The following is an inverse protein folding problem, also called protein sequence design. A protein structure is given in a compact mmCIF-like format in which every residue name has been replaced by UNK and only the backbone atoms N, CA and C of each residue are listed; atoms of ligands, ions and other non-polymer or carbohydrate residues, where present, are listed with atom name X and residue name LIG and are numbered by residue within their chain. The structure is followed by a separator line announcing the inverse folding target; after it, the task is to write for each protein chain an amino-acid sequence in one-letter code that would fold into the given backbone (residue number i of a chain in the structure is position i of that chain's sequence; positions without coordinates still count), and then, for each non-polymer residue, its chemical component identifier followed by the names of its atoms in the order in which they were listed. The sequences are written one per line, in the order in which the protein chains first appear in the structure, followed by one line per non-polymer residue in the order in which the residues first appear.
data_IF_145439216052
#
_entry.id   IF_145439216052
#
_cell.length_a   1.000
_cell.length_b   1.000
_cell.length_c   1.000
_cell.angle_alpha   90.00
_cell.angle_beta   90.00
_cell.angle_gamma   90.00
#
_symmetry.space_group_name_H-M   'P 1'
#
loop_
_entity.id
_entity.type
_entity.pdbx_description
1 polymer ?
#
# COMPACT_ATOMS: atom_id res chain seq x y z
N UNK A 1 -19.90 -19.49 -6.12
CA UNK A 1 -18.06 -19.44 -5.89
C UNK A 1 -18.56 -18.25 -6.71
N UNK A 2 -17.89 -17.07 -5.81
CA UNK A 2 -17.78 -15.58 -6.09
C UNK A 2 -15.97 -16.08 -6.72
N UNK A 3 -15.88 -15.67 -7.75
CA UNK A 3 -14.76 -15.06 -9.07
C UNK A 3 -14.15 -14.11 -7.78
N UNK A 4 -12.26 -14.42 -8.01
CA UNK A 4 -11.87 -13.61 -6.98
C UNK A 4 -11.84 -12.03 -7.84
N UNK A 5 -12.02 -10.96 -7.15
CA UNK A 5 -12.29 -9.38 -7.47
C UNK A 5 -11.03 -9.64 -8.19
N UNK A 6 -10.16 -8.95 -9.24
CA UNK A 6 -9.20 -8.54 -9.27
C UNK A 6 -8.30 -7.73 -8.27
N UNK A 7 -7.45 -7.54 -7.32
CA UNK A 7 -7.15 -6.82 -6.49
C UNK A 7 -6.93 -5.29 -7.14
N UNK A 8 -6.74 -5.07 -8.51
CA UNK A 8 -6.71 -3.69 -9.17
C UNK A 8 -8.41 -2.96 -9.33
N UNK A 9 -9.05 -3.57 -9.24
CA UNK A 9 -10.77 -3.33 -9.38
C UNK A 9 -10.82 -2.84 -7.95
N UNK A 10 -10.67 -3.72 -7.40
CA UNK A 10 -11.52 -3.34 -5.41
C UNK A 10 -10.49 -2.07 -5.00
N UNK A 11 -9.43 -2.19 -5.17
CA UNK A 11 -8.75 -1.33 -4.81
C UNK A 11 -8.81 0.50 -5.45
N UNK A 12 -9.28 0.18 -6.92
CA UNK A 12 -9.49 1.17 -7.37
C UNK A 12 -10.93 2.10 -6.73
N UNK A 13 -11.96 1.22 -6.32
CA UNK A 13 -13.05 1.58 -6.04
C UNK A 13 -12.89 2.13 -4.57
N UNK A 14 -12.09 1.52 -3.63
CA UNK A 14 -11.69 2.02 -2.23
C UNK A 14 -10.75 3.38 -2.31
N UNK A 15 -9.73 3.65 -3.19
CA UNK A 15 -9.30 4.75 -3.30
C UNK A 15 -9.99 6.21 -3.96
N UNK A 16 -11.13 5.76 -4.75
CA UNK A 16 -12.18 6.31 -5.34
C UNK A 16 -12.60 7.07 -4.01
N UNK A 17 -13.16 6.12 -3.30
CA UNK A 17 -14.19 6.68 -2.10
C UNK A 17 -12.99 7.57 -0.99
N UNK A 18 -12.45 7.49 -0.86
CA UNK A 18 -10.80 8.22 -0.29
C UNK A 18 -10.48 9.00 -0.75
N UNK A 19 -10.41 9.50 -2.00
CA UNK A 19 -9.82 10.38 -2.52
C UNK A 19 -10.55 11.05 -3.42
N UNK A 20 -11.69 11.61 -3.93
CA UNK A 20 -12.69 11.75 -4.71
C UNK A 20 -11.96 13.09 -5.36
N UNK A 21 -10.92 13.70 -5.59
CA UNK A 21 -10.28 14.56 -5.64
C UNK A 21 -9.15 13.87 -7.09
N UNK A 22 -8.72 12.84 -6.25
CA UNK A 22 -7.86 12.46 -7.05
C UNK A 22 -8.35 11.23 -8.49
N UNK A 23 -8.11 12.20 -9.38
CA UNK A 23 -8.40 11.91 -11.00
C UNK A 23 -7.71 10.59 -10.88
N UNK A 24 -8.44 9.09 -11.62
CA UNK A 24 -7.72 7.95 -11.16
C UNK A 24 -7.79 7.24 -12.84
N UNK A 25 -6.84 7.80 -13.98
CA UNK A 25 -7.19 6.85 -14.78
C UNK A 25 -6.84 5.75 -15.05
N UNK A 26 -5.81 5.47 -14.34
CA UNK A 26 -5.11 3.74 -14.24
C UNK A 26 -4.69 3.49 -13.20
N UNK A 27 -4.64 2.23 -12.59
CA UNK A 27 -3.83 1.87 -11.36
C UNK A 27 -3.62 0.32 -12.09
N UNK A 28 -2.27 0.24 -10.81
CA UNK A 28 -1.01 -0.87 -11.19
C UNK A 28 -0.89 -1.45 -9.95
N UNK A 29 -0.47 -2.64 -9.90
CA UNK A 29 0.09 -3.39 -8.40
C UNK A 29 1.50 -2.79 -9.18
N UNK A 30 2.27 -2.43 -8.29
CA UNK A 30 3.98 -1.97 -8.24
C UNK A 30 4.89 -2.89 -7.40
N UNK A 31 3.94 -3.66 -6.64
CA UNK A 31 4.30 -4.77 -5.88
C UNK A 31 3.84 -5.01 -4.67
N UNK A 32 4.31 -6.07 -3.75
CA UNK A 32 3.43 -6.59 -2.55
C UNK A 32 4.73 -7.18 -1.52
N UNK A 33 4.64 -6.55 -0.43
CA UNK A 33 5.40 -6.68 0.29
C UNK A 33 4.92 -7.29 1.71
N UNK A 34 5.73 -7.26 3.01
CA UNK A 34 5.27 -8.45 4.09
C UNK A 34 4.20 -7.47 4.52
N UNK A 35 4.46 -5.83 4.89
CA UNK A 35 3.37 -5.01 5.44
C UNK A 35 2.28 -4.43 4.76
N UNK A 36 2.99 -4.50 3.09
CA UNK A 36 1.55 -3.43 2.22
C UNK A 36 2.26 -3.81 1.07
N UNK A 37 0.92 -3.43 0.36
CA UNK A 37 0.77 -3.84 -0.71
C UNK A 37 0.62 -2.02 -1.77
N UNK A 38 1.91 -1.94 -2.94
CA UNK A 38 2.01 -0.27 -3.57
C UNK A 38 1.48 -0.82 -4.40
N UNK A 39 0.36 -0.11 -3.99
CA UNK A 39 -0.11 0.45 -6.23
C UNK A 39 0.41 1.50 -6.85
N UNK A 40 0.73 1.71 -8.09
CA UNK A 40 0.76 3.14 -8.56
C UNK A 40 -0.31 3.38 -10.05
N UNK A 41 -0.85 4.95 -9.40
CA UNK A 41 -2.12 5.20 -9.69
C UNK A 41 -1.12 6.63 -10.29
N UNK A 42 -1.74 6.68 -11.89
CA UNK A 42 -1.44 7.56 -12.96
C UNK A 42 0.13 7.80 -13.43
N UNK A 43 0.70 6.13 -13.49
CA UNK A 43 2.42 6.12 -13.16
C UNK A 43 3.00 7.30 -12.60
N UNK A 44 2.55 7.96 -11.57
CA UNK A 44 3.15 8.90 -10.96
C UNK A 44 3.13 8.82 -9.65
N UNK A 45 2.13 8.20 -8.94
CA UNK A 45 1.32 8.36 -7.38
C UNK A 45 1.59 7.20 -6.91
N UNK A 46 2.26 6.33 -5.96
CA UNK A 46 2.76 4.99 -5.24
C UNK A 46 1.79 5.24 -4.13
N UNK A 47 0.33 4.35 -4.09
CA UNK A 47 -0.67 4.00 -2.83
C UNK A 47 0.06 3.11 -2.36
N UNK A 48 0.32 3.35 -1.03
CA UNK A 48 1.00 2.20 0.40
C UNK A 48 -0.30 1.93 0.91
N UNK A 49 -1.08 0.52 0.74
CA UNK A 49 -1.74 -0.16 1.77
C UNK A 49 -1.57 -0.90 2.57
N UNK A 50 -1.82 -0.56 4.03
CA UNK A 50 -1.16 -1.49 5.16
C UNK A 50 -1.81 -2.67 5.08
N UNK A 51 -1.30 -4.25 5.37
CA UNK A 51 -2.24 -5.43 4.86
C UNK A 51 -2.70 -5.43 6.55
N UNK A 52 -1.95 -4.70 7.40
CA UNK A 52 -2.49 -5.16 9.34
C UNK A 52 -2.60 -4.08 9.74
N UNK A 53 -3.05 -3.94 10.77
CA UNK A 53 -3.69 -2.77 11.78
C UNK A 53 -1.95 -2.00 12.72
N UNK A 54 -1.38 -2.89 12.80
CA UNK A 54 0.21 -2.61 13.21
C UNK A 54 1.02 -1.67 12.30
N UNK A 55 0.96 -2.00 11.32
CA UNK A 55 1.87 -1.49 9.99
C UNK A 55 1.27 -0.22 10.59
N UNK A 56 0.03 0.14 10.29
CA UNK A 56 -0.49 1.97 10.00
C UNK A 56 0.32 2.63 11.02
N UNK A 57 1.04 2.56 12.22
CA UNK A 57 1.81 3.04 13.33
C UNK A 57 3.17 2.91 12.65
N UNK A 58 3.42 2.17 12.21
CA UNK A 58 4.69 2.12 11.73
C UNK A 58 4.53 3.24 9.87
N UNK A 59 3.99 3.33 9.35
CA UNK A 59 3.27 4.12 8.23
C UNK A 59 3.50 5.61 8.68
N UNK A 60 2.97 5.64 9.47
CA UNK A 60 2.67 7.10 10.39
C UNK A 60 4.21 7.61 11.46
N UNK A 61 4.98 6.72 11.47
CA UNK A 61 6.31 7.08 12.09
C UNK A 61 7.25 7.47 10.82
N UNK A 62 7.22 6.55 9.45
CA UNK A 62 7.73 7.07 8.62
C UNK A 62 7.15 8.16 7.73
N UNK A 63 5.98 8.71 7.51
CA UNK A 63 5.90 9.92 7.35
C UNK A 63 6.30 11.39 8.32
N UNK A 64 6.58 11.40 9.30
CA UNK A 64 7.15 11.44 10.38
C UNK A 64 8.91 12.13 10.01
N UNK A 65 9.06 11.06 10.01
CA UNK A 65 10.93 10.61 9.59
C UNK A 65 11.33 11.53 7.81
N UNK A 66 10.65 10.94 7.26
CA UNK A 66 10.58 11.60 5.77
C UNK A 66 10.17 12.97 5.70
N UNK A 67 9.57 13.30 6.25
CA UNK A 67 9.33 14.87 6.78
C UNK A 67 10.62 15.56 7.56
N UNK A 68 10.85 15.06 8.79
CA UNK A 68 11.59 15.71 9.64
C UNK A 68 13.33 15.51 8.49
N UNK A 69 13.70 14.24 7.48
CA UNK A 69 14.87 14.60 6.81
C UNK A 69 15.07 15.03 6.00
N UNK A 70 14.08 15.67 4.98
CA UNK A 70 13.73 16.25 4.09
C UNK A 70 14.70 17.38 3.94
N UNK A 71 15.31 18.28 4.88
CA UNK A 71 16.28 19.33 4.61
C UNK A 71 17.58 18.79 4.71
N UNK A 72 18.00 17.71 4.85
CA UNK A 72 19.46 17.24 5.36
C UNK A 72 19.56 16.12 3.95
N UNK A 73 18.75 15.61 3.36
CA UNK A 73 18.97 14.67 1.94
C UNK A 73 19.11 15.55 1.00
N UNK A 74 19.95 15.14 -0.11
CA UNK A 74 19.91 14.98 -1.43
C UNK A 74 19.28 14.71 -2.38
N UNK A 75 18.93 13.34 -1.83
CA UNK A 75 17.86 11.99 -2.47
C UNK A 75 17.20 12.54 -2.56
N UNK A 76 16.54 11.74 -3.42
CA UNK A 76 14.96 12.04 -4.10
C UNK A 76 13.82 10.90 -3.09
N UNK A 77 13.76 11.77 -2.24
CA UNK A 77 12.61 10.62 -1.33
C UNK A 77 11.23 10.73 -1.30
N UNK A 78 9.96 9.70 -0.79
CA UNK A 78 8.99 10.10 -0.97
C UNK A 78 8.14 11.41 -0.33
N UNK A 79 7.26 11.98 -1.03
CA UNK A 79 6.58 13.54 -0.72
C UNK A 79 5.44 12.46 -0.60
N UNK A 80 4.99 12.63 0.75
CA UNK A 80 3.38 11.76 1.47
C UNK A 80 2.58 13.08 1.58
N UNK A 81 1.21 13.28 0.36
CA UNK A 81 0.83 14.03 0.11
C UNK A 81 -1.02 13.33 0.80
N UNK A 82 -0.95 11.88 0.31
CA UNK A 82 -2.17 11.97 0.60
C UNK A 82 -2.66 10.45 1.80
N UNK A 83 -3.28 10.90 3.08
CA UNK A 83 -3.48 10.05 3.79
C UNK A 83 -5.19 9.64 3.64
N UNK A 84 -4.99 8.39 3.63
CA UNK A 84 -6.04 7.31 4.07
C UNK A 84 -6.37 7.06 4.81
N UNK A 85 -8.04 7.29 4.87
CA UNK A 85 -8.67 6.06 6.42
C UNK A 85 -8.48 4.91 6.43
N UNK A 86 -8.45 4.40 7.51
CA UNK A 86 -8.32 3.03 7.71
C UNK A 86 -9.76 2.20 6.68
N UNK A 87 -9.46 1.59 6.03
CA UNK A 87 -10.68 0.22 5.07
C UNK A 87 -10.84 -0.78 5.61
N UNK A 88 -11.27 -1.69 5.73
CA UNK A 88 -11.80 -3.40 5.88
C UNK A 88 -12.01 -4.30 4.31
N UNK A 89 -11.95 -3.09 3.65
CA UNK A 89 -12.56 -4.07 2.11
C UNK A 89 -11.61 -3.91 1.27
N UNK A 90 -9.89 -4.43 1.46
CA UNK A 90 -9.15 -4.66 0.69
C UNK A 90 -8.87 -5.93 0.20
N UNK A 91 -9.10 -6.08 -1.41
CA UNK A 91 -8.56 -6.83 -1.75
C UNK A 91 -7.30 -7.64 -1.91
N UNK A 92 -6.43 -7.37 -0.90
CA UNK A 92 -5.59 -7.54 -0.70
C UNK A 92 -4.84 -9.25 0.17
N UNK A 93 -4.12 -10.11 -0.28
CA UNK A 93 -3.71 -11.08 -0.16
C UNK A 93 -3.40 -11.04 1.58
N UNK A 94 -4.27 -10.87 2.24
CA UNK A 94 -3.02 -11.55 3.85
C UNK A 94 -2.74 -12.69 4.08
N UNK A 95 -2.01 -13.11 2.95
CA UNK A 95 -0.97 -14.42 3.07
C UNK A 95 0.18 -13.59 3.59
N UNK A 96 0.88 -13.93 4.42
CA UNK A 96 2.33 -13.96 4.78
C UNK A 96 3.04 -14.66 3.65
N UNK A 97 4.12 -13.64 2.68
CA UNK A 97 4.70 -14.49 1.96
C UNK A 97 5.88 -15.64 2.92
N UNK A 98 5.98 -16.62 2.12
CA UNK A 98 6.55 -17.68 3.35
C UNK A 98 8.01 -17.30 3.84
N UNK A 99 7.91 -17.36 5.05
CA UNK A 99 9.60 -17.22 5.86
C UNK A 99 10.53 -18.36 5.10
N UNK A 100 11.77 -18.43 4.41
CA UNK A 100 12.67 -19.31 4.23
C UNK A 100 12.77 -20.35 5.84
N UNK A 101 12.48 -19.75 6.89
CA UNK A 101 12.56 -20.52 8.08
C UNK A 101 11.24 -21.15 8.39
N UNK A 102 10.18 -20.88 7.64
CA UNK A 102 9.03 -21.52 7.80
C UNK A 102 8.31 -22.37 6.66
N UNK A 103 9.19 -22.89 5.66
CA UNK A 103 8.91 -23.18 4.79
C UNK A 103 9.27 -25.10 5.05
N UNK A 104 10.44 -24.89 5.84
CA UNK A 104 10.68 -26.15 6.31
C UNK A 104 10.29 -27.58 6.91
N UNK A 105 8.45 -27.24 6.93
CA UNK A 105 8.06 -28.05 8.07
C UNK A 105 6.39 -28.74 6.86
N UNK A 106 6.45 -28.30 5.45
CA UNK A 106 5.54 -29.20 4.49
C UNK A 106 6.46 -29.87 3.40
N UNK A 107 6.80 -31.21 4.42
CA UNK A 107 6.84 -32.65 3.58
C UNK A 107 6.30 -33.67 4.22
#
# INVERSE_FOLDING_TARGET
MKEPAQPTKQAAKVLHSLFPDLEMRHISILGEGWDSVAYLVNDSIVVRVPKRPAVRRQMAREVRILEAIRPYVNARIPLVEWFGQWQEDWSVSQRPPCYPDECADQI
#
